data_IF_947468472088
#
_entry.id   IF_947468472088
#
_cell.length_a   1.000
_cell.length_b   1.000
_cell.length_c   1.000
_cell.angle_alpha   90.00
_cell.angle_beta   90.00
_cell.angle_gamma   90.00
#
_symmetry.space_group_name_H-M   'P 1'
#
loop_
_entity.id
_entity.type
_entity.pdbx_description
1 polymer ?
#
# COMPACT_ATOMS: atom_id res chain seq x y z
N UNK A 1 14.40 -2.31 17.26
CA UNK A 1 13.55 -3.62 17.25
C UNK A 1 13.47 -3.95 15.85
N UNK A 2 13.38 -5.00 15.13
CA UNK A 2 13.30 -4.96 13.85
C UNK A 2 12.32 -3.95 13.11
N UNK A 3 12.53 -3.67 11.66
CA UNK A 3 11.90 -3.17 11.24
C UNK A 3 10.41 -3.54 10.51
N UNK A 4 9.58 -3.30 10.21
CA UNK A 4 7.69 -3.83 10.20
C UNK A 4 7.23 -3.29 9.17
N UNK A 5 7.18 -4.35 8.44
CA UNK A 5 6.14 -4.51 7.16
C UNK A 5 4.57 -4.59 7.22
N UNK A 6 3.76 -3.61 7.37
CA UNK A 6 2.82 -3.80 7.19
C UNK A 6 1.62 -4.11 6.25
N UNK A 7 0.63 -4.99 5.86
CA UNK A 7 0.31 -5.02 4.93
C UNK A 7 -1.44 -5.35 5.46
N UNK A 8 -2.63 -4.26 4.94
CA UNK A 8 -3.53 -4.18 5.50
C UNK A 8 -4.74 -4.69 3.98
N UNK A 9 -5.81 -5.21 4.51
CA UNK A 9 -6.65 -5.99 2.91
C UNK A 9 -7.47 -4.84 2.72
N UNK A 10 -8.07 -3.99 4.02
CA UNK A 10 -9.32 -2.95 3.59
C UNK A 10 -9.07 -2.38 5.02
N UNK A 11 -10.13 -1.29 5.45
CA UNK A 11 -10.63 -0.54 6.62
C UNK A 11 -9.58 0.07 7.16
N UNK A 12 -8.58 0.91 6.54
CA UNK A 12 -6.99 1.04 7.00
C UNK A 12 -7.49 2.15 8.11
N UNK A 13 -8.92 3.10 7.94
CA UNK A 13 -8.97 4.25 9.14
C UNK A 13 -10.32 3.67 9.53
N UNK A 14 -10.44 2.67 9.98
CA UNK A 14 -11.98 2.12 10.23
C UNK A 14 -11.52 2.04 11.80
N UNK A 15 -12.68 2.12 12.79
CA UNK A 15 -12.57 2.00 14.17
C UNK A 15 -12.05 0.74 14.20
N UNK A 16 -12.31 -0.43 13.98
CA UNK A 16 -11.56 -1.55 14.04
C UNK A 16 -9.59 -1.59 14.09
N UNK A 17 -9.48 -0.59 13.49
CA UNK A 17 -7.81 -0.64 13.37
C UNK A 17 -7.26 0.40 13.86
N UNK A 18 -7.79 1.08 15.15
CA UNK A 18 -7.40 2.03 15.99
C UNK A 18 -6.46 1.23 16.37
N UNK A 19 -6.86 -0.02 17.18
CA UNK A 19 -6.03 -0.40 18.00
C UNK A 19 -4.92 -1.32 17.47
N UNK A 20 -5.21 -1.49 16.58
CA UNK A 20 -3.44 -2.11 15.83
C UNK A 20 -2.82 -1.03 15.24
N UNK A 21 -3.27 0.66 15.12
CA UNK A 21 -2.24 1.49 14.92
C UNK A 21 -1.45 1.55 15.78
N UNK A 22 -2.41 1.99 17.07
CA UNK A 22 -1.86 2.51 18.59
C UNK A 22 -0.68 1.66 18.84
N UNK A 23 -0.52 0.08 18.46
CA UNK A 23 0.16 -0.90 18.73
C UNK A 23 1.40 -0.64 17.97
N UNK A 24 1.30 -0.72 16.68
CA UNK A 24 2.53 0.19 15.66
C UNK A 24 3.15 1.34 16.21
N UNK A 25 2.35 2.34 16.14
CA UNK A 25 3.33 3.48 16.78
C UNK A 25 3.77 3.83 17.79
N UNK A 26 4.01 2.63 18.77
CA UNK A 26 4.32 2.03 19.95
C UNK A 26 5.99 2.17 19.39
N UNK A 27 6.32 1.22 18.73
CA UNK A 27 7.62 0.61 18.12
C UNK A 27 8.27 1.52 17.31
N UNK A 28 7.36 2.85 16.81
CA UNK A 28 8.11 4.02 16.18
C UNK A 28 8.34 5.57 17.07
N UNK A 29 7.81 5.25 18.15
CA UNK A 29 7.62 6.45 19.62
C UNK A 29 7.08 7.81 18.34
N UNK A 30 7.49 8.88 19.01
CA UNK A 30 7.52 10.25 18.77
C UNK A 30 8.12 10.49 16.79
N UNK A 31 8.97 9.62 16.55
CA UNK A 31 9.44 9.88 15.42
C UNK A 31 8.14 9.85 14.46
N UNK A 32 9.13 10.55 13.07
CA UNK A 32 8.23 11.53 11.94
C UNK A 32 7.20 10.40 11.27
N UNK A 33 6.41 10.54 11.28
CA UNK A 33 4.88 10.13 10.22
C UNK A 33 4.47 10.40 8.94
N UNK A 34 4.59 9.51 7.99
CA UNK A 34 4.30 10.51 6.73
C UNK A 34 3.56 9.64 6.43
N UNK A 35 2.39 10.25 5.12
CA UNK A 35 1.44 9.50 4.53
C UNK A 35 1.83 9.91 3.33
N UNK A 36 1.86 8.93 1.73
CA UNK A 36 1.66 8.57 1.04
C UNK A 36 0.48 8.93 0.16
N UNK A 37 0.44 9.97 -0.83
CA UNK A 37 -1.40 10.74 -1.42
C UNK A 37 -1.24 10.11 -2.54
N UNK A 38 0.39 9.17 -3.29
CA UNK A 38 0.09 9.19 -4.47
C UNK A 38 -1.08 8.26 -4.97
N UNK A 39 -1.59 7.06 -4.23
CA UNK A 39 -2.23 6.14 -5.06
C UNK A 39 -4.13 6.66 -5.37
N UNK A 40 -4.09 7.89 -4.60
CA UNK A 40 -5.34 8.73 -4.81
C UNK A 40 -4.83 9.88 -5.40
N UNK A 41 -3.95 10.09 -6.13
CA UNK A 41 -2.85 11.61 -6.29
C UNK A 41 -3.84 12.10 -7.72
N UNK A 42 -4.24 11.01 -8.35
CA UNK A 42 -5.21 11.57 -9.50
C UNK A 42 -6.41 12.50 -9.14
N UNK A 43 -7.08 11.93 -8.30
CA UNK A 43 -8.36 12.36 -8.17
C UNK A 43 -8.79 13.59 -7.86
N UNK A 44 -9.75 14.32 -7.93
CA UNK A 44 -10.23 15.73 -8.05
C UNK A 44 -10.30 16.50 -6.43
N UNK A 45 -10.48 15.13 -5.66
CA UNK A 45 -10.73 15.26 -4.22
C UNK A 45 -9.66 14.83 -3.94
N UNK A 46 -8.35 14.63 -3.81
CA UNK A 46 -7.00 14.01 -3.15
C UNK A 46 -6.74 14.48 -1.69
N UNK A 47 -6.84 16.02 -1.58
CA UNK A 47 -7.06 16.75 -0.79
C UNK A 47 -7.93 16.31 0.27
N UNK A 48 -9.02 16.22 0.88
CA UNK A 48 -10.20 16.20 1.31
C UNK A 48 -9.88 13.90 1.37
N UNK A 49 -9.25 13.66 0.97
CA UNK A 49 -8.98 12.29 1.16
C UNK A 49 -7.71 12.34 2.28
N UNK A 50 -6.57 12.91 1.88
CA UNK A 50 -5.46 13.42 2.60
C UNK A 50 -6.06 13.70 4.03
N UNK A 51 -6.73 14.82 4.39
CA UNK A 51 -7.44 15.04 4.97
C UNK A 51 -8.24 14.37 6.13
N UNK A 52 -8.76 13.58 5.64
CA UNK A 52 -9.59 12.51 6.00
C UNK A 52 -8.54 11.63 7.33
N UNK A 53 -7.49 11.28 6.47
CA UNK A 53 -7.05 10.18 7.10
C UNK A 53 -5.98 11.02 7.95
N UNK A 54 -4.94 12.27 7.76
CA UNK A 54 -4.95 12.97 8.71
C UNK A 54 -5.60 13.29 9.59
N UNK A 55 -7.00 13.63 9.42
CA UNK A 55 -7.79 13.44 11.25
C UNK A 55 -7.86 12.42 11.89
N UNK A 56 -8.30 11.56 11.33
CA UNK A 56 -8.51 9.76 11.63
C UNK A 56 -7.08 9.50 12.73
N UNK A 57 -6.14 9.85 12.35
CA UNK A 57 -4.66 9.49 12.68
C UNK A 57 -4.91 10.60 14.16
N UNK A 58 -4.77 11.55 13.68
CA UNK A 58 -5.12 12.55 14.84
C UNK A 58 -6.21 12.43 16.19
N UNK A 59 -7.07 12.14 15.77
CA UNK A 59 -8.61 12.26 16.41
C UNK A 59 -9.03 10.83 17.13
N UNK A 60 -8.85 9.67 16.48
CA UNK A 60 -8.69 8.39 17.04
C UNK A 60 -7.23 8.06 17.40
N UNK A 61 -6.36 7.80 16.79
CA UNK A 61 -4.98 6.96 16.76
C UNK A 61 -4.28 7.68 18.09
N UNK A 62 -4.62 9.15 18.15
CA UNK A 62 -3.92 10.13 18.80
C UNK A 62 -2.37 10.42 18.24
N UNK A 63 -2.06 10.63 16.76
CA UNK A 63 -0.52 10.56 16.41
C UNK A 63 -0.91 11.74 14.92
N UNK A 64 0.33 12.62 14.98
CA UNK A 64 0.14 13.42 14.09
C UNK A 64 0.79 12.85 12.88
N UNK A 65 0.13 12.86 11.81
CA UNK A 65 0.57 12.37 10.09
C UNK A 65 0.63 13.72 9.41
N UNK A 66 1.91 13.94 8.41
CA UNK A 66 2.25 14.36 7.83
C UNK A 66 1.83 13.92 6.31
N UNK A 67 1.81 14.56 5.26
CA UNK A 67 1.31 14.34 3.92
C UNK A 67 2.48 14.66 3.32
N UNK A 68 3.13 13.46 2.23
CA UNK A 68 4.59 13.85 1.72
C UNK A 68 4.16 14.85 0.45
N UNK A 69 3.20 14.77 0.01
CA UNK A 69 2.64 15.80 -1.20
C UNK A 69 3.13 15.08 -2.14
N UNK A 70 3.27 13.76 -2.43
CA UNK A 70 3.82 13.23 -3.60
C UNK A 70 2.91 12.70 -4.41
N UNK A 71 1.94 13.01 -4.96
CA UNK A 71 0.88 12.55 -6.13
C UNK A 71 1.33 12.19 -7.17
N UNK A 72 2.26 13.22 -7.85
CA UNK A 72 3.11 12.17 -8.96
C UNK A 72 4.68 12.56 -8.86
N UNK A 73 5.38 11.74 -9.49
CA UNK A 73 6.81 12.04 -10.32
C UNK A 73 6.95 12.82 -10.71
N UNK A 74 5.56 14.06 -11.58
CA UNK A 74 5.99 15.08 -12.14
C UNK A 74 6.28 16.24 -11.72
N UNK A 75 6.35 16.22 -10.27
CA UNK A 75 6.36 17.47 -9.39
C UNK A 75 7.13 18.54 -9.52
N UNK A 76 7.20 19.56 -9.83
CA UNK A 76 8.41 20.59 -9.76
C UNK A 76 9.75 19.98 -8.98
N UNK A 77 10.78 20.84 -8.78
CA UNK A 77 11.99 20.41 -8.60
C UNK A 77 12.08 20.18 -6.91
N UNK A 78 11.72 21.11 -6.40
CA UNK A 78 11.87 21.84 -4.85
C UNK A 78 10.47 20.89 -4.19
N UNK A 79 9.54 20.64 -4.72
CA UNK A 79 8.48 19.93 -4.05
C UNK A 79 8.27 18.44 -3.96
N UNK A 80 9.18 18.03 -5.20
CA UNK A 80 9.80 16.67 -4.68
C UNK A 80 10.96 16.59 -4.12
N UNK A 81 11.64 17.62 -4.12
CA UNK A 81 12.58 17.12 -2.97
C UNK A 81 12.65 17.14 -1.64
N UNK A 82 11.31 18.47 -1.33
CA UNK A 82 10.77 18.50 0.05
C UNK A 82 10.21 16.95 0.35
N UNK A 83 9.55 16.62 -0.80
CA UNK A 83 9.00 14.99 -0.07
C UNK A 83 9.66 13.90 -0.07
N UNK A 84 10.69 13.81 -0.95
CA UNK A 84 12.27 13.01 -0.55
C UNK A 84 12.67 13.34 0.59
N UNK A 85 12.94 14.60 0.90
CA UNK A 85 13.00 14.81 2.43
C UNK A 85 12.61 14.38 3.69
N UNK A 86 11.43 14.51 3.60
CA UNK A 86 10.51 14.06 4.28
C UNK A 86 10.40 12.36 4.73
N UNK A 87 10.41 11.80 3.50
CA UNK A 87 10.44 10.04 3.27
C UNK A 87 11.78 9.55 3.70
N UNK A 88 12.88 10.62 3.55
CA UNK A 88 14.39 10.13 4.39
C UNK A 88 14.41 9.95 5.72
N UNK A 89 13.49 10.79 6.31
CA UNK A 89 13.62 10.85 7.65
C UNK A 89 12.61 10.48 8.50
N UNK A 90 11.08 9.84 8.04
CA UNK A 90 10.22 8.74 8.61
C UNK A 90 10.65 7.69 8.72
N UNK A 91 10.06 7.67 10.45
CA UNK A 91 10.18 6.01 10.98
C UNK A 91 8.50 5.80 10.60
N UNK A 92 7.96 6.10 9.96
CA UNK A 92 6.36 5.29 9.50
C UNK A 92 5.79 5.99 8.45
N UNK A 93 6.08 5.08 7.60
CA UNK A 93 5.24 5.61 6.28
C UNK A 93 3.92 4.44 6.44
N UNK A 94 2.66 5.03 5.57
CA UNK A 94 1.65 4.85 5.19
C UNK A 94 0.87 5.38 4.03
N UNK A 95 0.78 4.36 2.91
CA UNK A 95 -0.06 4.04 1.76
C UNK A 95 -1.09 3.52 1.99
N UNK A 96 -2.05 4.30 1.25
CA UNK A 96 -3.71 3.61 1.29
C UNK A 96 -4.30 3.69 0.09
N UNK A 97 -5.81 3.39 -0.14
CA UNK A 97 -6.74 3.02 -1.05
C UNK A 97 -6.35 4.07 -2.34
N UNK A 98 -7.00 3.66 -3.58
CA UNK A 98 -6.35 4.02 -4.89
C UNK A 98 -6.04 3.33 -5.80
N UNK A 99 -5.43 3.57 -6.60
CA UNK A 99 -5.00 3.04 -8.15
C UNK A 99 -3.38 2.34 -7.85
N UNK A 100 -3.43 1.04 -7.85
CA UNK A 100 -2.09 0.52 -7.75
C UNK A 100 -1.57 0.93 -9.05
N UNK A 101 -2.02 0.90 -10.74
CA UNK A 101 -1.28 0.92 -11.17
C UNK A 101 -0.75 2.99 -11.43
N UNK A 102 -1.67 3.59 -11.20
CA UNK A 102 -1.17 4.93 -10.87
C UNK A 102 0.33 5.00 -10.27
N UNK A 103 -0.18 4.67 -8.90
CA UNK A 103 0.76 4.42 -7.87
C UNK A 103 2.50 4.08 -8.45
N UNK A 104 2.54 2.99 -9.21
CA UNK A 104 3.54 2.08 -9.88
C UNK A 104 3.96 3.36 -10.86
N UNK A 105 3.06 3.97 -11.39
CA UNK A 105 3.52 4.59 -12.61
C UNK A 105 4.75 6.08 -11.97
N UNK A 106 4.12 6.22 -10.89
CA UNK A 106 4.95 7.31 -9.93
C UNK A 106 5.82 7.33 -9.10
N UNK A 107 6.00 5.56 -8.61
CA UNK A 107 7.20 5.13 -7.48
C UNK A 107 8.09 4.10 -8.37
N UNK A 108 7.96 3.68 -8.99
CA UNK A 108 8.72 2.54 -9.71
C UNK A 108 10.19 3.20 -10.18
N UNK A 109 10.55 4.01 -11.10
CA UNK A 109 11.59 4.50 -11.27
C UNK A 109 11.74 5.96 -10.05
N UNK A 110 11.31 6.14 -9.30
CA UNK A 110 12.03 7.13 -8.30
C UNK A 110 12.64 6.56 -7.14
N UNK A 111 13.16 7.61 -6.57
CA UNK A 111 13.98 7.11 -5.09
C UNK A 111 12.81 6.31 -4.52
N UNK A 112 11.13 6.49 -4.33
CA UNK A 112 10.47 5.98 -3.30
C UNK A 112 10.87 4.58 -2.99
N UNK A 113 10.84 3.59 -3.94
CA UNK A 113 11.14 2.23 -3.49
C UNK A 113 12.27 2.03 -2.39
N UNK A 114 13.44 2.69 -2.83
CA UNK A 114 14.72 2.91 -2.13
C UNK A 114 14.61 3.27 -0.63
N UNK A 115 13.47 4.56 -0.29
CA UNK A 115 13.21 5.07 0.77
C UNK A 115 12.26 4.12 1.46
N UNK A 116 11.86 3.23 0.88
CA UNK A 116 10.79 2.69 1.64
C UNK A 116 11.47 1.75 2.80
N UNK A 117 12.43 0.87 1.42
CA UNK A 117 13.55 -0.24 2.27
C UNK A 117 14.07 0.31 3.11
N UNK A 118 14.91 1.55 3.22
CA UNK A 118 15.48 2.49 4.19
C UNK A 118 14.64 2.29 5.67
N UNK A 119 13.62 2.88 5.24
CA UNK A 119 12.42 3.15 6.34
C UNK A 119 12.25 2.11 7.83
N UNK A 120 12.38 0.46 6.63
CA UNK A 120 12.49 -0.66 7.29
C UNK A 120 13.92 -1.57 7.81
N UNK A 121 14.62 -1.01 7.43
CA UNK A 121 16.33 -1.33 7.81
C UNK A 121 16.72 -0.30 9.04
N UNK A 122 16.06 0.85 9.15
CA UNK A 122 16.49 1.48 10.07
C UNK A 122 15.23 1.22 11.34
N UNK A 123 14.89 -0.02 11.46
CA UNK A 123 13.63 -0.19 12.45
C UNK A 123 12.50 0.65 12.28
N UNK A 124 12.46 1.17 11.10
CA UNK A 124 10.79 2.05 10.77
C UNK A 124 9.73 0.59 10.52
N UNK A 125 8.65 1.73 10.07
CA UNK A 125 7.45 0.72 9.87
C UNK A 125 6.91 1.23 8.28
N UNK A 126 6.73 0.35 7.82
CA UNK A 126 5.64 0.73 6.19
C UNK A 126 4.10 -0.05 6.37
N UNK A 127 3.54 0.74 6.22
CA UNK A 127 2.37 0.02 6.07
C UNK A 127 1.55 0.33 4.46
N UNK A 128 1.22 -0.47 4.29
CA UNK A 128 0.69 -0.53 3.10
C UNK A 128 -0.96 -1.13 2.87
N UNK A 129 -1.85 -0.52 2.71
CA UNK A 129 -3.47 -1.25 2.12
C UNK A 129 -4.01 -0.83 0.70
N UNK A 130 -4.91 -1.94 0.88
CA UNK A 130 -5.75 -1.26 -0.67
C UNK A 130 -4.50 -1.68 -1.97
N UNK A 131 -4.95 -0.56 -2.52
CA UNK A 131 -4.40 -0.56 -3.57
C UNK A 131 -2.75 -0.65 -3.48
N UNK A 132 -1.87 0.08 -2.51
CA UNK A 132 -0.72 0.72 -2.42
C UNK A 132 -0.41 -0.75 -1.54
N UNK A 133 -1.38 -1.56 -1.13
CA UNK A 133 -0.73 -3.12 -0.69
C UNK A 133 -0.12 -4.11 -2.13
N UNK A 134 -1.56 -3.92 -3.10
CA UNK A 134 -0.90 -4.24 -4.00
C UNK A 134 0.36 -4.28 -5.07
N UNK A 135 0.79 -3.14 -4.59
CA UNK A 135 2.56 -2.65 -5.42
C UNK A 135 3.53 -3.76 -4.82
N UNK A 136 3.10 -4.44 -3.54
CA UNK A 136 4.19 -4.99 -2.54
C UNK A 136 5.28 -6.40 -3.64
N UNK A 137 4.01 -6.62 -4.10
CA UNK A 137 4.68 -7.93 -4.46
C UNK A 137 5.80 -7.67 -5.68
N UNK A 138 6.30 -8.87 -6.51
CA UNK A 138 6.90 -9.04 -7.38
C UNK A 138 5.80 -8.16 -8.61
N UNK A 139 4.72 -8.77 -8.56
CA UNK A 139 3.54 -8.92 -9.94
C UNK A 139 2.23 -7.85 -9.11
N UNK A 140 1.98 -7.44 -9.64
CA UNK A 140 0.45 -6.32 -8.98
C UNK A 140 -0.21 -6.36 -10.31
N UNK A 141 -1.56 -6.62 -9.75
CA UNK A 141 -3.38 -7.08 -10.06
C UNK A 141 -3.24 -5.29 -10.29
N UNK A 142 -3.68 -4.91 -12.20
CA UNK A 142 -3.76 -4.02 -12.22
C UNK A 142 -6.09 -3.61 -12.24
N UNK A 143 -6.10 -3.71 -10.77
CA UNK A 143 -7.41 -4.28 -10.41
C UNK A 143 -8.30 -3.02 -11.03
N UNK A 144 -8.02 -1.31 -11.68
CA UNK A 144 -9.12 -0.98 -12.51
C UNK A 144 -9.04 -1.31 -13.33
N UNK A 145 -8.35 -1.55 -14.39
CA UNK A 145 -8.30 -1.42 -15.94
C UNK A 145 -9.01 -2.88 -16.31
N UNK A 146 -8.59 -4.01 -15.22
CA UNK A 146 -9.66 -5.25 -15.33
C UNK A 146 -11.07 -4.99 -14.76
N UNK A 147 -11.23 -4.71 -13.59
CA UNK A 147 -12.61 -4.69 -13.19
C UNK A 147 -13.32 -3.41 -13.80
N UNK A 148 -12.99 -2.29 -13.36
CA UNK A 148 -13.80 -0.92 -14.55
C UNK A 148 -13.57 -0.92 -15.50
N UNK A 149 -12.41 -1.32 -16.60
CA UNK A 149 -12.40 -1.01 -17.66
C UNK A 149 -12.63 -1.90 -18.55
N UNK A 150 -12.59 -3.49 -17.93
CA UNK A 150 -13.14 -4.29 -18.69
C UNK A 150 -11.78 -4.87 -19.61
N UNK A 151 -10.95 -4.88 -19.00
CA UNK A 151 -9.45 -5.20 -19.59
C UNK A 151 -9.12 -6.68 -18.96
N UNK A 152 -8.88 -7.17 -20.48
CA UNK A 152 -8.32 -9.07 -19.99
C UNK A 152 -7.40 -9.10 -19.29
N UNK A 153 -7.22 -10.01 -17.82
CA UNK A 153 -6.29 -10.08 -16.80
C UNK A 153 -5.18 -10.22 -17.12
N UNK A 154 -3.92 -9.57 -16.54
CA UNK A 154 -2.58 -9.20 -16.30
C UNK A 154 -2.12 -8.93 -15.53
N UNK A 155 -0.72 -9.61 -15.29
CA UNK A 155 0.09 -8.54 -14.46
C UNK A 155 0.88 -7.59 -14.56
N UNK A 156 0.80 -6.37 -13.44
CA UNK A 156 1.90 -5.68 -13.85
C UNK A 156 3.08 -5.85 -12.98
N UNK A 157 4.19 -5.10 -13.41
CA UNK A 157 5.14 -5.38 -12.76
C UNK A 157 5.34 -4.35 -11.45
N UNK A 158 5.31 -5.39 -10.29
CA UNK A 158 5.43 -4.44 -8.54
C UNK A 158 6.75 -3.88 -8.17
N UNK A 159 7.09 -3.88 -6.87
CA UNK A 159 8.00 -2.85 -6.51
C UNK A 159 8.86 -3.99 -5.54
N UNK A 160 8.45 -5.44 -5.65
CA UNK A 160 9.29 -6.48 -5.00
C UNK A 160 9.77 -6.49 -3.71
N UNK A 161 8.56 -5.17 -2.76
CA UNK A 161 9.87 -5.09 -1.31
C UNK A 161 9.28 -6.47 -0.67
N UNK A 162 8.21 -7.41 -0.68
CA UNK A 162 8.17 -7.96 -0.03
C UNK A 162 9.42 -8.89 0.21
N UNK A 163 9.84 -9.17 -1.31
CA UNK A 163 11.07 -10.15 -1.44
C UNK A 163 12.15 -9.47 -1.69
N UNK A 164 12.45 -8.15 -1.54
CA UNK A 164 13.65 -7.30 -1.29
C UNK A 164 13.94 -7.06 0.35
N UNK A 165 13.02 -6.91 0.90
CA UNK A 165 12.86 -6.77 2.47
C UNK A 165 13.14 -8.18 3.23
N UNK A 166 12.57 -9.37 2.50
CA UNK A 166 12.39 -10.39 3.63
C UNK A 166 12.18 -11.92 2.91
N UNK A 167 12.90 -11.48 1.87
CA UNK A 167 13.25 -13.02 0.92
C UNK A 167 12.03 -14.06 -0.06
N UNK A 168 10.47 -13.17 0.19
CA UNK A 168 9.65 -14.13 0.20
C UNK A 168 9.09 -13.51 -1.23
N UNK A 169 8.91 -14.62 -2.24
CA UNK A 169 8.51 -14.58 -3.45
C UNK A 169 7.05 -14.40 -3.66
N UNK A 170 6.19 -13.53 -2.91
CA UNK A 170 4.97 -12.89 -2.77
C UNK A 170 4.18 -12.45 -3.75
N UNK A 171 3.26 -12.40 -4.36
CA UNK A 171 2.25 -11.47 -4.92
C UNK A 171 1.25 -11.32 -3.76
N UNK A 172 0.80 -10.05 -3.29
CA UNK A 172 0.01 -9.51 -2.45
C UNK A 172 -1.08 -9.34 -3.31
N UNK A 173 -2.27 -9.71 -2.58
CA UNK A 173 -3.79 -9.31 -2.69
C UNK A 173 -4.79 -9.04 -1.62
N UNK A 174 -5.03 -7.40 -1.50
CA UNK A 174 -5.72 -7.54 -0.47
C UNK A 174 -7.34 -7.56 -0.82
N UNK A 175 -8.30 -6.93 -0.06
CA UNK A 175 -9.50 -7.47 -0.19
C UNK A 175 -10.02 -9.05 -0.68
N UNK A 176 -9.21 -9.71 0.28
CA UNK A 176 -9.41 -11.36 -0.22
C UNK A 176 -10.65 -12.07 -0.39
N UNK A 177 -10.91 -11.90 0.60
CA UNK A 177 -12.69 -12.16 1.48
C UNK A 177 -13.71 -11.15 0.48
N UNK A 178 -13.34 -10.29 -0.50
CA UNK A 178 -14.13 -8.66 -0.79
C UNK A 178 -15.69 -9.60 -1.28
N UNK A 179 -17.15 -8.99 -0.55
CA UNK A 179 -18.22 -9.98 -1.04
C UNK A 179 -19.03 -9.05 -1.33
N UNK A 180 -18.34 -7.60 -1.89
CA UNK A 180 -20.12 -6.63 -2.62
C UNK A 180 -20.34 -6.79 -3.63
N UNK A 181 -20.03 -8.21 -4.46
CA UNK A 181 -20.65 -8.36 -5.74
C UNK A 181 -22.10 -8.54 -5.41
N UNK A 182 -22.92 -9.45 -4.70
CA UNK A 182 -23.99 -9.67 -4.70
C UNK A 182 -23.75 -11.12 -5.42
N UNK A 183 -24.29 -11.12 -6.26
CA UNK A 183 -24.52 -12.62 -7.01
C UNK A 183 -22.93 -12.47 -8.15
N UNK A 184 -22.22 -11.48 -8.56
CA UNK A 184 -21.21 -11.35 -9.26
C UNK A 184 -19.51 -11.91 -7.81
N UNK A 185 -18.64 -12.69 -8.30
CA UNK A 185 -17.38 -13.28 -7.47
C UNK A 185 -16.67 -11.95 -7.57
N UNK A 186 -16.50 -11.12 -6.57
CA UNK A 186 -15.28 -10.18 -6.18
C UNK A 186 -14.53 -10.60 -5.01
N UNK A 187 -14.20 -11.65 -4.61
CA UNK A 187 -13.05 -12.18 -4.42
C UNK A 187 -12.13 -11.68 -4.66
N UNK A 188 -10.97 -11.68 -4.23
CA UNK A 188 -9.62 -11.38 -4.83
C UNK A 188 -9.84 -10.01 -5.60
N UNK A 189 -9.79 -8.88 -4.41
CA UNK A 189 -9.62 -7.76 -5.04
C UNK A 189 -10.26 -7.57 -6.13
N UNK A 190 -11.51 -8.03 -6.44
CA UNK A 190 -12.54 -8.16 -7.61
C UNK A 190 -12.39 -8.84 -8.75
N UNK A 191 -11.43 -9.89 -8.54
CA UNK A 191 -10.91 -10.74 -9.67
C UNK A 191 -12.04 -12.07 -9.74
N UNK A 192 -12.24 -12.51 -8.72
CA UNK A 192 -13.02 -13.60 -8.85
C UNK A 192 -12.21 -14.68 -9.04
N UNK A 193 -12.80 -16.06 -8.52
CA UNK A 193 -11.90 -17.03 -8.96
C UNK A 193 -11.24 -17.26 -10.20
N UNK A 194 -12.11 -17.44 -11.30
CA UNK A 194 -11.76 -17.74 -12.44
C UNK A 194 -10.09 -16.92 -13.45
N UNK A 195 -10.65 -16.25 -12.70
CA UNK A 195 -9.11 -14.88 -13.24
C UNK A 195 -7.75 -14.68 -12.17
N UNK A 196 -8.91 -15.26 -11.18
CA UNK A 196 -7.60 -15.27 -10.18
C UNK A 196 -6.25 -16.36 -10.79
N UNK A 197 -7.20 -17.71 -11.08
CA UNK A 197 -6.92 -18.85 -11.08
C UNK A 197 -6.01 -19.02 -12.67
N UNK A 198 -6.52 -18.25 -13.80
CA UNK A 198 -5.97 -18.04 -15.04
C UNK A 198 -4.63 -17.08 -14.52
N UNK A 199 -4.84 -16.27 -14.30
CA UNK A 199 -3.46 -15.40 -13.41
C UNK A 199 -2.08 -16.14 -12.56
N UNK A 200 -2.75 -16.96 -11.95
CA UNK A 200 -1.49 -18.19 -10.85
C UNK A 200 -0.83 -18.63 -11.71
N UNK A 201 -1.40 -19.40 -12.65
CA UNK A 201 -0.37 -20.09 -13.92
C UNK A 201 0.50 -19.18 -14.93
N UNK A 202 0.49 -18.06 -14.86
CA UNK A 202 1.51 -17.21 -15.28
C UNK A 202 2.53 -16.33 -14.17
N UNK A 203 2.18 -17.00 -13.02
CA UNK A 203 3.46 -16.80 -12.33
C UNK A 203 4.81 -17.46 -12.16
N UNK A 204 5.85 -17.20 -12.05
CA UNK A 204 7.28 -18.14 -11.28
C UNK A 204 6.77 -19.39 -10.66
N UNK A 205 7.13 -20.24 -10.74
CA UNK A 205 6.85 -21.59 -10.03
C UNK A 205 7.23 -20.73 -8.53
N UNK A 206 8.35 -20.66 -8.15
CA UNK A 206 8.64 -19.97 -6.78
C UNK A 206 7.73 -19.39 -6.22
N UNK A 207 6.78 -18.20 -6.70
CA UNK A 207 5.49 -17.55 -6.36
C UNK A 207 4.32 -17.87 -5.80
N UNK A 208 4.02 -17.06 -4.89
CA UNK A 208 2.89 -17.11 -3.88
C UNK A 208 1.59 -16.15 -4.08
N UNK A 209 0.55 -16.42 -4.24
CA UNK A 209 -0.52 -15.52 -3.80
C UNK A 209 -0.55 -14.85 -2.12
N UNK A 210 0.12 -14.45 -1.24
CA UNK A 210 -0.31 -13.65 0.12
C UNK A 210 -1.56 -12.77 0.37
N UNK A 211 -2.73 -13.64 0.40
CA UNK A 211 -4.03 -12.58 0.43
C UNK A 211 -3.94 -12.65 1.74
N UNK A 212 -4.86 -11.03 1.70
CA UNK A 212 -5.02 -10.50 2.89
C UNK A 212 -6.62 -9.79 2.86
N UNK A 213 -7.27 -10.24 4.09
CA UNK A 213 -9.10 -10.59 4.04
C UNK A 213 -9.33 -8.73 4.51
N UNK A 214 -10.31 -8.50 4.16
CA UNK A 214 -10.74 -6.60 5.00
C UNK A 214 -10.79 -6.63 6.14
N UNK A 215 -10.07 -5.77 6.99
CA UNK A 215 -10.48 -5.09 8.00
C UNK A 215 -9.45 -5.94 9.01
N UNK A 216 -8.17 -6.95 8.15
CA UNK A 216 -7.43 -7.91 8.46
C UNK A 216 -5.95 -7.26 7.83
N UNK A 217 -5.11 -7.34 8.99
CA UNK A 217 -3.71 -7.27 8.81
C UNK A 217 -2.41 -8.10 8.68
N UNK A 218 -1.59 -8.07 8.37
CA UNK A 218 -0.17 -9.15 8.43
C UNK A 218 0.63 -8.21 8.88
N UNK A 219 2.03 -8.88 9.21
CA UNK A 219 2.62 -8.15 10.24
C UNK A 219 4.30 -8.65 9.67
N UNK A 220 4.67 -8.66 8.94
CA UNK A 220 6.01 -9.31 8.80
C UNK A 220 7.38 -8.35 8.90
N UNK A 221 7.82 -9.08 10.04
CA UNK A 221 9.22 -8.01 10.75
C UNK A 221 10.67 -8.74 9.63
N UNK A 222 11.19 -7.58 9.82
CA UNK A 222 12.23 -8.01 8.75
C UNK A 222 13.80 -8.15 9.86
#
# INVERSE_FOLDING_TARGET
MPGLLVIMGSGETAPTMVKPHRSIFERVGDRPAILLDTPYGFQSNADDISARAVSYFAASVGRTVEVANWRTNLAPGLARERALASLRTAAWLFAGPGSPTYALRHWRDTPLPAALLDTLNRDGVVVMASAAALTLGSHTVPVYEIYKAGIEPYWEPGLDLVRLSCGLPAVVIPHYDNAEGGHHDTRFCYLGEGRLAAMERELPEESFVLGVDEHKLSLIHI
#
